data_IF_090884779303
#
_entry.id   IF_090884779303
#
_cell.length_a   1.000
_cell.length_b   1.000
_cell.length_c   1.000
_cell.angle_alpha   90.00
_cell.angle_beta   90.00
_cell.angle_gamma   90.00
#
_symmetry.space_group_name_H-M   'P 1'
#
loop_
_entity.id
_entity.type
_entity.pdbx_description
1 polymer ?
#
# COMPACT_ATOMS: atom_id res chain seq x y z
N UNK A 1 -5.67 -15.71 -8.36
CA UNK A 1 -4.55 -15.87 -7.09
C UNK A 1 -6.07 -15.22 -6.23
N UNK A 2 -6.79 -16.01 -5.46
CA UNK A 2 -7.40 -15.65 -4.42
C UNK A 2 -6.36 -15.20 -3.25
N UNK A 3 -6.56 -14.16 -1.95
CA UNK A 3 -5.57 -14.16 -0.88
C UNK A 3 -5.63 -15.52 -0.32
N UNK A 4 -5.27 -16.08 0.11
CA UNK A 4 -4.70 -17.16 0.98
C UNK A 4 -5.89 -16.51 2.63
N UNK A 5 -7.13 -17.05 2.32
CA UNK A 5 -8.00 -16.65 3.08
C UNK A 5 -7.71 -16.75 4.52
N UNK A 6 -7.10 -17.89 5.01
CA UNK A 6 -6.11 -18.71 5.91
C UNK A 6 -5.54 -17.44 6.56
N UNK A 7 -4.90 -16.70 5.85
CA UNK A 7 -3.62 -16.26 6.54
C UNK A 7 -4.19 -14.41 6.76
N UNK A 8 -5.66 -13.82 6.55
CA UNK A 8 -6.29 -12.92 6.46
C UNK A 8 -7.37 -13.46 7.89
N UNK A 9 -7.91 -14.73 8.15
CA UNK A 9 -8.44 -14.71 9.13
C UNK A 9 -7.35 -15.47 10.20
N UNK A 10 -6.53 -15.61 10.19
CA UNK A 10 -4.83 -15.65 11.38
C UNK A 10 -5.11 -13.89 12.28
N UNK A 11 -4.89 -13.53 10.97
CA UNK A 11 -4.93 -11.88 10.98
C UNK A 11 -6.46 -11.39 12.11
N UNK A 12 -7.19 -11.88 11.40
CA UNK A 12 -8.49 -10.91 12.28
C UNK A 12 -8.69 -12.03 13.64
N UNK A 13 -7.98 -13.02 13.84
CA UNK A 13 -8.07 -13.98 15.15
C UNK A 13 -6.80 -13.10 16.36
N UNK A 14 -5.94 -12.68 15.69
CA UNK A 14 -5.03 -11.66 16.15
C UNK A 14 -5.13 -10.73 17.56
N UNK A 15 -6.33 -10.16 17.58
CA UNK A 15 -6.72 -9.22 18.56
C UNK A 15 -6.10 -9.17 20.04
N UNK A 16 -4.86 -10.22 19.86
CA UNK A 16 -4.15 -10.62 21.35
C UNK A 16 -2.67 -9.76 21.34
N UNK A 17 -1.92 -9.54 22.30
CA UNK A 17 -0.96 -8.24 22.19
C UNK A 17 0.28 -8.81 21.08
N UNK A 18 1.02 -8.25 20.24
CA UNK A 18 2.00 -8.67 19.46
C UNK A 18 2.67 -9.30 20.27
N UNK A 19 3.41 -10.82 19.71
CA UNK A 19 4.63 -11.51 20.03
C UNK A 19 5.28 -10.38 21.04
N UNK A 20 5.51 -10.99 21.97
CA UNK A 20 7.03 -10.92 22.46
C UNK A 20 8.44 -11.07 22.07
N UNK A 21 9.32 -10.18 21.25
CA UNK A 21 10.10 -10.25 20.50
C UNK A 21 11.40 -10.65 21.89
N UNK A 22 11.98 -11.51 21.89
CA UNK A 22 13.05 -11.73 23.15
C UNK A 22 13.83 -11.25 22.30
N UNK A 23 14.77 -10.62 23.44
CA UNK A 23 15.36 -9.49 23.16
C UNK A 23 16.73 -9.48 22.86
N UNK A 24 17.20 -8.81 21.83
CA UNK A 24 18.04 -8.27 20.95
C UNK A 24 18.54 -7.30 21.63
N UNK A 25 20.06 -7.04 21.22
CA UNK A 25 20.97 -6.05 22.31
C UNK A 25 21.70 -5.13 21.74
N UNK A 26 20.60 -4.38 21.39
CA UNK A 26 21.18 -3.10 20.83
C UNK A 26 19.95 -2.04 21.10
N UNK A 27 20.08 -0.86 21.68
CA UNK A 27 19.16 0.55 21.88
C UNK A 27 18.60 0.50 20.71
N UNK A 28 19.23 1.34 19.61
CA UNK A 28 18.31 1.27 18.46
C UNK A 28 17.50 0.27 18.05
N UNK A 29 17.96 -0.93 17.85
CA UNK A 29 16.38 -2.13 17.85
C UNK A 29 15.59 -2.04 18.81
N UNK A 30 15.86 -1.83 19.99
CA UNK A 30 14.12 -1.47 20.18
C UNK A 30 13.75 -0.50 20.32
N UNK A 31 13.60 0.75 19.48
CA UNK A 31 13.20 1.93 18.91
C UNK A 31 12.29 1.10 18.00
N UNK A 32 13.07 0.48 16.63
CA UNK A 32 12.57 -0.11 15.13
C UNK A 32 11.41 -1.00 15.69
N UNK A 33 11.43 -2.20 16.72
CA UNK A 33 10.62 -3.29 16.30
C UNK A 33 9.40 -2.71 16.82
N UNK A 34 9.30 -2.28 17.91
CA UNK A 34 7.66 -1.69 17.86
C UNK A 34 6.95 -0.87 16.86
N UNK A 35 7.31 -0.22 15.93
CA UNK A 35 6.92 0.07 14.67
C UNK A 35 6.73 -0.68 13.67
N UNK A 36 7.00 -1.93 13.89
CA UNK A 36 7.23 -2.46 12.65
C UNK A 36 5.85 -3.56 12.34
N UNK A 37 4.82 -3.63 13.62
CA UNK A 37 3.37 -3.75 13.10
C UNK A 37 2.79 -2.53 12.42
N UNK A 38 3.23 -1.25 13.04
CA UNK A 38 2.11 -0.44 13.04
C UNK A 38 2.33 0.21 10.66
N UNK A 39 3.98 -0.04 10.69
CA UNK A 39 4.32 -0.16 9.73
C UNK A 39 3.62 -1.33 8.32
N UNK A 40 3.81 -1.94 9.06
CA UNK A 40 3.16 -3.63 8.30
C UNK A 40 1.67 -3.55 8.13
N UNK A 41 0.91 -3.03 9.16
CA UNK A 41 -0.77 -2.74 8.95
C UNK A 41 -1.27 -1.44 8.14
N UNK A 42 0.37 -0.07 8.14
CA UNK A 42 -0.07 1.07 6.65
C UNK A 42 0.05 -0.06 5.24
N UNK A 43 1.26 -0.76 4.89
CA UNK A 43 1.06 -1.11 4.27
C UNK A 43 -0.07 -2.24 3.72
N UNK A 44 -0.43 -3.36 4.57
CA UNK A 44 -1.44 -3.75 4.03
C UNK A 44 -2.48 -2.91 4.01
N UNK A 45 -2.84 -1.97 5.18
CA UNK A 45 -4.33 -0.73 4.41
C UNK A 45 -4.04 -0.20 3.12
N UNK A 46 -2.67 0.39 2.81
CA UNK A 46 -2.47 0.50 1.23
C UNK A 46 -2.60 -0.45 0.11
N UNK A 47 -2.54 -1.43 0.25
CA UNK A 47 -2.46 -2.73 -0.73
C UNK A 47 -4.21 -2.71 -1.22
N UNK A 48 -5.29 -2.80 0.50
CA UNK A 48 -6.75 -3.11 -0.01
C UNK A 48 -7.06 -1.39 -0.63
N UNK A 49 -6.62 -0.84 -0.16
CA UNK A 49 -7.07 1.05 -0.86
C UNK A 49 -6.87 1.35 -2.36
N UNK A 50 -5.39 0.87 -2.96
CA UNK A 50 -5.32 0.77 -4.21
C UNK A 50 -5.56 -0.32 -4.98
N UNK A 51 -6.19 -1.52 -4.48
CA UNK A 51 -7.20 -2.37 -4.86
C UNK A 51 -8.55 -1.93 -5.25
N UNK A 52 -8.93 -1.17 -4.85
CA UNK A 52 -10.08 -0.42 -4.59
C UNK A 52 -10.27 0.62 -5.28
N UNK A 53 -9.35 1.34 -5.52
CA UNK A 53 -9.04 2.48 -6.64
C UNK A 53 -8.86 1.91 -8.16
N UNK A 54 -8.62 0.69 -8.17
CA UNK A 54 -8.74 0.47 -9.20
C UNK A 54 -9.95 0.00 -10.10
N UNK A 55 -10.10 -0.83 -8.87
CA UNK A 55 -11.77 -1.09 -9.42
C UNK A 55 -12.97 -0.14 -9.72
N UNK A 56 -12.83 0.84 -9.03
CA UNK A 56 -13.61 1.97 -9.32
C UNK A 56 -13.62 2.66 -10.41
N UNK A 57 -11.99 3.07 -10.54
CA UNK A 57 -11.50 3.66 -12.25
C UNK A 57 -11.99 2.65 -12.78
N UNK A 58 -11.65 1.34 -13.39
CA UNK A 58 -12.07 0.30 -14.06
C UNK A 58 -13.50 0.41 -14.56
N UNK A 59 -14.84 0.36 -13.59
CA UNK A 59 -15.90 0.86 -13.15
C UNK A 59 -16.06 1.77 -14.55
N UNK A 60 -15.99 2.95 -13.55
CA UNK A 60 -16.20 4.47 -14.25
C UNK A 60 -15.24 4.35 -15.88
N UNK A 61 -14.46 3.65 -15.97
CA UNK A 61 -13.79 3.94 -17.28
C UNK A 61 -15.09 3.17 -18.29
N UNK A 62 -15.44 1.97 -17.77
CA UNK A 62 -16.04 1.50 -18.83
C UNK A 62 -17.35 2.10 -18.94
N UNK A 63 -18.35 3.24 -18.21
CA UNK A 63 -19.29 3.46 -18.03
C UNK A 63 -19.21 5.27 -18.92
N UNK A 64 -18.14 5.36 -18.49
CA UNK A 64 -18.12 7.01 -18.94
C UNK A 64 -17.57 7.13 -20.19
N UNK A 65 -18.82 7.88 -21.15
CA UNK A 65 -18.83 7.73 -22.47
C UNK A 65 -17.87 9.53 -22.78
N UNK A 66 -16.82 9.17 -24.06
CA UNK A 66 -16.33 10.29 -24.60
C UNK A 66 -16.18 10.61 -25.92
N UNK A 67 -16.38 10.95 -26.74
CA UNK A 67 -15.65 10.68 -28.49
C UNK A 67 -16.66 9.61 -28.93
N UNK A 68 -17.79 9.70 -28.67
CA UNK A 68 -18.86 8.84 -29.07
C UNK A 68 -18.51 6.89 -28.31
N UNK A 69 -17.19 6.54 -27.61
CA UNK A 69 -17.12 5.31 -26.78
C UNK A 69 -16.91 5.51 -25.27
N UNK A 70 -16.95 4.91 -24.60
CA UNK A 70 -16.57 4.67 -23.37
C UNK A 70 -15.01 4.36 -23.17
N UNK A 71 -14.71 5.48 -22.27
CA UNK A 71 -12.90 6.28 -22.45
C UNK A 71 -12.15 4.69 -22.00
N UNK A 72 -12.39 3.91 -21.13
CA UNK A 72 -11.75 2.72 -21.43
C UNK A 72 -11.44 2.10 -22.50
N UNK A 73 -11.71 2.40 -23.79
CA UNK A 73 -11.45 1.62 -25.24
C UNK A 73 -10.05 2.89 -25.57
N UNK A 74 -9.76 4.28 -24.93
CA UNK A 74 -8.61 4.30 -24.96
C UNK A 74 -7.48 3.64 -24.91
N UNK A 75 -6.18 4.10 -25.97
CA UNK A 75 -5.32 2.92 -25.07
C UNK A 75 -4.29 3.80 -23.87
N UNK A 76 -4.43 5.21 -24.27
CA UNK A 76 -3.88 5.93 -23.16
C UNK A 76 -4.30 5.41 -21.23
N UNK A 77 -5.88 5.49 -21.53
CA UNK A 77 -6.72 5.09 -20.35
C UNK A 77 -6.08 3.19 -20.04
N UNK A 78 -6.07 2.50 -21.00
CA UNK A 78 -6.01 1.21 -20.78
C UNK A 78 -4.43 1.03 -20.03
N UNK A 79 -3.36 1.98 -20.60
CA UNK A 79 -2.14 2.09 -20.17
C UNK A 79 -1.84 2.59 -18.79
N UNK A 80 -3.14 3.14 -18.59
CA UNK A 80 -2.47 4.02 -16.95
C UNK A 80 -3.43 2.86 -16.21
N UNK A 81 -4.02 2.00 -16.51
CA UNK A 81 -5.25 1.32 -15.69
C UNK A 81 -3.92 -0.02 -15.37
N UNK A 82 -3.36 -0.60 -16.77
CA UNK A 82 -2.02 -1.71 -16.33
C UNK A 82 -1.03 -1.24 -15.72
N UNK A 83 -1.02 -0.11 -15.45
CA UNK A 83 0.53 0.42 -14.84
C UNK A 83 -0.04 0.49 -13.23
N UNK A 84 -1.24 1.05 -12.78
CA UNK A 84 -1.48 0.94 -11.53
C UNK A 84 -1.72 -0.19 -10.99
N UNK A 85 -2.58 -1.35 -11.78
CA UNK A 85 -2.49 -2.95 -11.34
C UNK A 85 -1.12 -3.37 -11.37
N UNK A 86 -0.32 -3.60 -12.29
CA UNK A 86 1.24 -3.48 -12.31
C UNK A 86 2.13 -3.23 -10.48
N UNK A 87 1.83 -1.80 -10.66
CA UNK A 87 2.64 -1.45 -9.22
C UNK A 87 1.88 -1.93 -7.98
N UNK A 88 0.00 -1.81 -8.15
CA UNK A 88 -0.56 -2.92 -6.94
C UNK A 88 0.14 -3.90 -6.67
N UNK A 89 0.15 -4.32 -8.03
CA UNK A 89 0.69 -6.24 -7.65
C UNK A 89 1.89 -6.60 -6.99
N UNK A 90 2.61 -5.63 -7.22
CA UNK A 90 4.35 -5.74 -6.95
C UNK A 90 4.43 -5.21 -5.50
N UNK A 91 3.56 -4.11 -4.81
CA UNK A 91 3.80 -3.89 -3.66
C UNK A 91 2.80 -4.61 -2.89
N UNK A 92 1.51 -5.42 -3.54
CA UNK A 92 1.12 -6.73 -2.62
C UNK A 92 2.17 -7.45 -2.73
N UNK A 93 2.74 -8.05 -3.44
CA UNK A 93 4.06 -9.35 -2.86
C UNK A 93 5.04 -9.20 -2.07
N UNK A 94 5.56 -7.71 -2.30
CA UNK A 94 6.53 -7.60 -0.99
C UNK A 94 5.52 -7.27 0.52
N UNK A 95 4.32 -6.61 0.47
CA UNK A 95 3.52 -6.39 1.78
C UNK A 95 3.14 -7.81 2.30
N UNK A 96 3.06 -9.25 1.56
CA UNK A 96 3.10 -10.37 1.63
C UNK A 96 4.10 -10.78 2.17
N UNK A 97 4.76 -11.12 1.77
CA UNK A 97 6.57 -11.50 2.12
C UNK A 97 6.34 -11.20 3.20
N UNK A 98 6.51 -9.88 3.91
CA UNK A 98 6.86 -9.17 5.07
C UNK A 98 6.00 -9.64 6.18
N UNK A 99 4.52 -9.58 5.77
CA UNK A 99 3.88 -10.20 6.29
C UNK A 99 4.14 -12.12 7.24
N UNK A 100 3.95 -12.54 5.86
CA UNK A 100 4.64 -13.95 5.76
C UNK A 100 5.80 -13.97 7.38
N UNK A 101 7.01 -13.52 6.78
CA UNK A 101 8.27 -13.11 7.82
C UNK A 101 7.93 -12.86 8.97
N UNK A 102 6.95 -11.91 8.90
CA UNK A 102 6.44 -11.60 10.53
C UNK A 102 5.85 -12.38 11.19
N UNK A 103 4.71 -13.11 10.64
CA UNK A 103 3.99 -14.19 11.49
C UNK A 103 5.11 -14.87 11.54
N UNK A 104 5.86 -15.57 11.13
CA UNK A 104 7.10 -16.50 11.63
C UNK A 104 7.45 -16.44 12.56
N UNK A 105 7.54 -15.37 13.23
CA UNK A 105 8.26 -14.54 14.35
C UNK A 105 10.15 -14.17 13.66
N UNK A 106 10.24 -13.99 12.35
CA UNK A 106 11.59 -13.62 12.10
C UNK A 106 12.16 -12.63 12.12
N UNK A 107 13.29 -12.58 11.63
CA UNK A 107 13.44 -10.65 11.66
C UNK A 107 12.91 -10.10 10.39
N UNK A 108 12.31 -8.99 10.27
CA UNK A 108 12.10 -8.74 8.87
C UNK A 108 11.48 -6.87 9.11
N UNK A 109 12.49 -6.29 9.69
CA UNK A 109 12.72 -5.00 9.78
C UNK A 109 12.88 -4.46 8.29
N UNK A 110 13.52 -5.05 7.96
CA UNK A 110 13.88 -5.01 6.35
C UNK A 110 12.77 -5.01 5.32
N UNK A 111 12.15 -6.06 5.18
CA UNK A 111 10.97 -6.12 4.52
C UNK A 111 9.43 -5.11 4.66
N UNK A 112 9.42 -5.37 5.86
CA UNK A 112 8.34 -3.98 6.31
C UNK A 112 8.57 -3.07 6.25
N UNK A 113 9.99 -2.39 6.19
CA UNK A 113 10.33 -0.90 6.26
C UNK A 113 10.18 -0.70 4.53
N UNK A 114 10.42 -1.79 3.29
CA UNK A 114 10.40 -1.68 1.88
C UNK A 114 9.01 -1.58 1.97
N UNK A 115 8.11 -2.55 2.99
CA UNK A 115 6.37 -2.55 2.22
C UNK A 115 6.24 -1.54 2.12
N UNK A 116 6.12 -0.71 3.60
CA UNK A 116 6.01 0.71 3.95
C UNK A 116 6.24 1.55 3.03
N UNK A 117 7.51 1.45 2.46
CA UNK A 117 8.06 2.28 1.85
C UNK A 117 7.42 2.25 0.36
N UNK A 118 7.45 1.23 -0.41
CA UNK A 118 7.26 1.07 -1.61
C UNK A 118 5.24 1.36 -1.51
N UNK A 119 4.61 0.50 -1.09
CA UNK A 119 3.00 0.71 -0.68
C UNK A 119 2.36 1.97 -0.38
N UNK A 120 3.12 2.78 0.41
CA UNK A 120 2.52 4.69 0.41
C UNK A 120 2.65 5.41 -0.73
N UNK A 121 3.72 5.31 -1.61
CA UNK A 121 3.83 5.72 -2.48
C UNK A 121 2.97 5.38 -3.61
N UNK A 122 3.23 3.66 -4.22
CA UNK A 122 2.09 3.40 -5.35
C UNK A 122 0.57 3.82 -4.94
N UNK A 123 -0.04 3.84 -3.68
CA UNK A 123 -1.26 4.34 -3.65
C UNK A 123 -1.42 5.19 -3.13
N UNK A 124 -0.45 6.56 -3.20
CA UNK A 124 -0.91 7.77 -3.59
C UNK A 124 -0.54 8.58 -4.93
N UNK A 125 0.63 7.57 -5.96
CA UNK A 125 0.44 7.89 -7.38
C UNK A 125 -0.55 6.85 -7.77
N UNK A 126 -1.45 5.69 -7.24
CA UNK A 126 -2.64 5.01 -7.86
C UNK A 126 -3.78 6.18 -7.93
N UNK A 127 -3.94 6.62 -6.63
CA UNK A 127 -4.91 7.46 -6.32
C UNK A 127 -4.97 9.01 -7.35
N UNK A 128 -3.54 9.76 -7.88
CA UNK A 128 -3.68 10.74 -8.14
C UNK A 128 -3.67 10.02 -9.82
N UNK A 129 -3.84 8.75 -9.86
CA UNK A 129 -4.32 8.50 -11.64
C UNK A 129 -5.53 7.99 -11.51
N UNK A 130 -5.94 7.75 -10.25
CA UNK A 130 -7.51 7.29 -10.37
C UNK A 130 -8.17 8.84 -10.93
N UNK A 131 -8.09 9.88 -9.91
CA UNK A 131 -8.54 11.29 -10.07
C UNK A 131 -8.76 11.77 -11.39
N UNK A 132 -7.34 11.84 -12.13
CA UNK A 132 -6.74 12.36 -13.78
C UNK A 132 -7.60 11.55 -14.12
N UNK A 133 -8.30 10.46 -14.51
CA UNK A 133 -9.22 9.51 -14.99
C UNK A 133 -10.83 9.55 -15.37
N UNK A 134 -10.98 9.85 -13.51
CA UNK A 134 -12.19 10.86 -13.58
C UNK A 134 -12.20 12.29 -13.96
N UNK A 135 -11.47 12.78 -13.87
CA UNK A 135 -11.22 14.00 -14.57
C UNK A 135 -12.42 15.21 -13.75
N UNK A 136 -13.14 16.21 -13.83
CA UNK A 136 -13.62 16.55 -13.08
C UNK A 136 -14.69 15.86 -12.05
N UNK A 137 -15.27 14.92 -12.27
CA UNK A 137 -16.03 14.07 -11.81
C UNK A 137 -14.81 13.58 -10.30
N UNK A 138 -13.59 13.14 -10.50
CA UNK A 138 -12.65 12.66 -9.37
C UNK A 138 -12.26 13.50 -8.61
N UNK A 139 -12.68 15.19 -8.89
CA UNK A 139 -12.40 15.83 -7.95
C UNK A 139 -13.71 16.69 -7.10
N UNK A 140 -14.57 16.14 -7.37
CA UNK A 140 -15.92 16.38 -6.38
C UNK A 140 -16.47 14.80 -5.53
N UNK A 141 -16.78 15.46 -4.17
CA UNK A 141 -17.01 14.96 -3.12
C UNK A 141 -17.54 13.59 -3.04
N UNK A 142 -18.59 13.50 -3.79
CA UNK A 142 -19.66 12.51 -4.28
C UNK A 142 -18.93 11.39 -4.47
N UNK A 143 -17.81 11.24 -5.62
CA UNK A 143 -17.09 10.54 -6.36
C UNK A 143 -15.99 9.72 -5.12
N UNK A 144 -15.76 10.53 -3.94
CA UNK A 144 -14.73 10.53 -2.80
C UNK A 144 -13.27 9.84 -2.88
N UNK A 145 -12.74 10.21 -4.74
CA UNK A 145 -11.50 9.69 -5.38
C UNK A 145 -10.68 11.21 -4.42
N UNK A 146 -11.12 12.22 -4.47
CA UNK A 146 -10.20 13.53 -3.95
C UNK A 146 -10.07 13.20 -2.71
N UNK A 147 -10.96 12.53 -1.81
CA UNK A 147 -10.68 12.04 -0.21
C UNK A 147 -9.50 11.23 -0.41
N UNK A 148 -9.37 10.28 -1.52
CA UNK A 148 -8.36 9.15 -1.34
C UNK A 148 -7.36 9.72 -1.33
N UNK A 149 -6.65 10.85 -2.71
CA UNK A 149 -5.86 11.30 -2.71
C UNK A 149 -5.24 12.01 -1.73
N UNK A 150 -6.02 12.69 -0.59
CA UNK A 150 -5.76 13.54 0.52
C UNK A 150 -4.87 12.33 1.59
N UNK A 151 -6.06 11.44 1.81
CA UNK A 151 -5.57 10.35 2.76
C UNK A 151 -4.52 9.43 1.98
N UNK A 152 -4.08 9.39 1.16
CA UNK A 152 -3.12 8.73 0.51
C UNK A 152 -1.99 9.76 0.98
N UNK A 153 -1.60 11.26 0.91
CA UNK A 153 -1.14 11.87 1.32
C UNK A 153 -0.63 11.45 2.10
N UNK A 154 -0.64 11.60 3.45
CA UNK A 154 -0.36 11.02 4.96
C UNK A 154 0.89 10.03 4.74
N UNK A 155 0.54 8.77 3.90
CA UNK A 155 1.46 7.74 3.75
C UNK A 155 3.12 8.12 3.69
N UNK A 156 3.23 9.13 2.89
CA UNK A 156 4.83 8.93 3.15
C UNK A 156 5.56 9.47 4.13
N UNK A 157 4.11 10.52 5.38
CA UNK A 157 4.76 10.79 6.42
C UNK A 157 4.68 10.68 7.72
N UNK A 158 3.58 9.65 7.78
CA UNK A 158 2.93 8.64 8.77
C UNK A 158 3.89 7.27 9.19
N UNK A 159 3.63 7.33 10.53
CA UNK A 159 4.51 5.45 10.51
C UNK A 159 5.92 5.78 10.07
N UNK A 160 6.54 7.09 10.79
CA UNK A 160 7.71 7.29 10.15
C UNK A 160 8.11 8.02 8.62
N UNK A 161 8.77 9.00 8.18
CA UNK A 161 8.97 9.28 6.67
C UNK A 161 9.28 8.27 6.07
N UNK A 162 9.09 8.85 4.42
CA UNK A 162 10.04 8.03 3.92
C UNK A 162 11.58 8.03 3.75
N UNK A 163 12.21 9.26 4.28
CA UNK A 163 13.31 9.62 4.76
C UNK A 163 13.97 8.70 5.42
N UNK A 164 13.10 8.52 6.74
CA UNK A 164 13.26 7.80 8.32
C UNK A 164 13.66 5.81 7.61
N UNK A 165 12.30 6.14 6.89
CA UNK A 165 12.32 4.23 6.11
C UNK A 165 13.66 4.53 5.15
N UNK A 166 14.10 5.22 4.35
CA UNK A 166 15.37 4.82 3.73
C UNK A 166 16.67 5.09 4.63
N UNK A 167 16.67 5.51 5.79
CA UNK A 167 17.66 5.41 6.85
C UNK A 167 17.86 4.00 7.58
N UNK A 168 16.52 3.72 8.21
CA UNK A 168 16.45 2.50 8.50
C UNK A 168 17.12 1.41 7.60
N UNK A 169 16.70 1.37 5.61
CA UNK A 169 17.26 0.53 5.23
C UNK A 169 18.79 0.82 4.68
N UNK A 170 19.34 1.95 4.70
CA UNK A 170 20.79 2.20 4.82
C UNK A 170 21.76 1.51 5.79
N UNK A 171 21.03 1.13 6.79
CA UNK A 171 21.58 1.30 8.66
C UNK A 171 21.30 -0.62 8.41
N UNK A 172 20.36 -1.35 7.80
CA UNK A 172 20.18 -2.60 7.57
C UNK A 172 21.58 -3.00 6.58
N UNK A 173 21.61 -2.62 5.31
CA UNK A 173 22.82 -2.49 4.84
C UNK A 173 23.97 -2.75 4.67
N UNK A 174 24.22 -1.92 6.36
CA UNK A 174 25.76 -1.58 6.55
C UNK A 174 26.37 -0.72 6.33
N UNK A 175 25.62 0.58 5.73
CA UNK A 175 25.82 1.92 4.90
C UNK A 175 26.01 2.79 6.58
#
# INVERSE_FOLDING_TARGET
>A
ITPDDDLLAAFAGASGAAPAFEEQPEEEARVIAPFAWERLLMAIGAVGAMQRLIEVTVAYALERQAFGRPIGKFQAIRHHVAEMATKAEAARALTYNALRLFHEGQDCIQEVTMAKLVTQRAVLEIADQSLQIHGGYGYMREYGIERAVRDARLGPIGGGTDEVMKEILGKTMGL
#
